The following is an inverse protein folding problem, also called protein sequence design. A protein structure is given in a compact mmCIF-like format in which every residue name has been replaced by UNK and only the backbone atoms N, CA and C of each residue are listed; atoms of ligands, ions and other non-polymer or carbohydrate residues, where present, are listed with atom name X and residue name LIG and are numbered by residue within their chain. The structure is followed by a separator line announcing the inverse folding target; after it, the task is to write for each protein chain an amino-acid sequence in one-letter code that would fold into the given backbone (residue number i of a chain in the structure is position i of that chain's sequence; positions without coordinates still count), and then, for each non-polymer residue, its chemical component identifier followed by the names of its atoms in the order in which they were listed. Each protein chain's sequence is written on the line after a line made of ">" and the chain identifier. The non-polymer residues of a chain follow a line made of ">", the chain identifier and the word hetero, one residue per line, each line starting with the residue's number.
data_IF_311794578173
#
_entry.id   IF_311794578173
#
_cell.length_a   1.000
_cell.length_b   1.000
_cell.length_c   1.000
_cell.angle_alpha   90.00
_cell.angle_beta   90.00
_cell.angle_gamma   90.00
#
_symmetry.space_group_name_H-M   'P 1'
#
loop_
_entity.id
_entity.type
_entity.pdbx_description
1 polymer ?
#
# COMPACT_ATOMS: atom_id res chain seq x y z
N UNK A 1 5.01 62.43 15.44
CA UNK A 1 4.17 62.68 16.25
C UNK A 1 3.04 61.82 15.36
N UNK A 2 2.42 60.56 16.20
CA UNK A 2 1.37 60.56 16.44
C UNK A 2 1.39 58.77 17.21
N UNK A 3 1.64 58.42 18.44
CA UNK A 3 1.41 57.04 18.70
C UNK A 3 -0.07 56.62 18.88
N UNK A 4 -0.13 55.18 18.13
CA UNK A 4 -1.18 54.61 18.48
C UNK A 4 -1.29 53.33 18.90
N UNK A 5 -1.32 52.95 19.92
CA UNK A 5 -1.55 51.80 20.93
C UNK A 5 -2.22 50.79 20.98
N UNK A 6 -2.02 49.38 21.22
CA UNK A 6 -2.17 48.13 21.07
C UNK A 6 -3.47 48.08 22.13
N UNK A 7 -4.71 47.40 22.26
CA UNK A 7 -5.60 46.79 23.17
C UNK A 7 -4.48 45.62 23.30
N UNK A 8 -5.02 45.34 24.83
CA UNK A 8 -4.56 44.50 25.65
C UNK A 8 -6.06 42.89 25.60
N UNK A 9 -5.06 42.05 25.65
CA UNK A 9 -6.09 40.56 25.68
C UNK A 9 -6.79 40.88 27.30
N UNK A 10 -8.22 40.52 27.48
CA UNK A 10 -8.70 39.98 28.88
C UNK A 10 -9.13 38.56 28.43
N UNK A 11 -8.59 38.03 29.32
CA UNK A 11 -9.39 36.67 30.16
C UNK A 11 -10.86 36.78 29.30
N UNK A 12 -11.65 35.29 29.45
CA UNK A 12 -12.55 35.31 29.52
C UNK A 12 -12.33 33.28 29.99
N UNK A 13 -12.76 33.19 31.23
CA UNK A 13 -12.66 31.87 31.86
C UNK A 13 -13.86 31.08 31.80
N UNK A 14 -14.23 30.34 31.95
CA UNK A 14 -14.88 29.02 32.71
C UNK A 14 -16.07 29.25 31.89
N UNK A 15 -16.71 27.95 31.27
CA UNK A 15 -18.14 27.18 31.64
C UNK A 15 -17.84 25.55 31.56
N UNK A 16 -18.28 24.95 32.46
CA UNK A 16 -18.13 23.63 32.65
C UNK A 16 -19.63 23.38 31.99
N UNK A 17 -19.59 22.48 31.44
CA UNK A 17 -20.56 21.37 31.18
C UNK A 17 -20.77 19.92 31.94
N UNK A 18 -21.44 19.90 33.22
CA UNK A 18 -21.45 18.46 33.36
C UNK A 18 -22.27 17.43 32.05
N UNK A 19 -21.87 16.19 32.20
CA UNK A 19 -22.17 15.48 31.31
C UNK A 19 -22.76 14.18 32.76
N UNK A 20 -23.98 14.09 32.24
CA UNK A 20 -24.97 13.16 33.37
C UNK A 20 -24.88 11.89 33.30
N UNK A 21 -23.73 11.17 33.98
CA UNK A 21 -23.74 9.45 34.05
C UNK A 21 -24.89 8.65 34.55
N UNK A 22 -25.11 7.96 33.56
CA UNK A 22 -26.73 6.99 33.41
C UNK A 22 -25.83 5.76 33.63
N UNK A 23 -26.43 5.01 35.30
CA UNK A 23 -25.88 4.26 36.21
C UNK A 23 -27.25 3.01 35.63
N UNK A 24 -26.81 2.07 35.00
CA UNK A 24 -27.71 1.05 34.55
C UNK A 24 -27.52 -0.25 36.28
N UNK A 25 -29.02 -0.83 36.48
CA UNK A 25 -28.41 -1.02 37.74
C UNK A 25 -29.59 -2.71 37.51
N UNK A 26 -28.19 -3.27 37.64
CA UNK A 26 -28.44 -4.72 37.69
C UNK A 26 -29.25 -5.54 38.83
N UNK A 27 -30.68 -5.88 38.22
CA UNK A 27 -31.11 -6.04 39.74
C UNK A 27 -30.98 -7.97 39.71
N UNK A 28 -30.52 -7.99 40.78
CA UNK A 28 -29.98 -9.45 41.13
C UNK A 28 -31.75 -10.11 42.26
N UNK A 29 -32.31 -10.85 41.59
CA UNK A 29 -33.42 -11.98 41.93
C UNK A 29 -32.75 -13.07 43.07
N UNK A 30 -32.88 -12.51 44.57
CA UNK A 30 -32.82 -13.83 45.35
C UNK A 30 -34.44 -14.90 45.52
N UNK A 31 -34.20 -16.42 44.93
CA UNK A 31 -35.22 -17.08 45.40
C UNK A 31 -34.98 -17.57 46.40
N UNK A 32 -35.43 -17.60 47.67
CA UNK A 32 -35.43 -18.38 49.35
C UNK A 32 -36.08 -19.59 48.77
N UNK A 33 -36.16 -20.62 48.34
CA UNK A 33 -36.39 -21.84 48.92
C UNK A 33 -36.81 -22.60 50.20
N UNK A 34 -38.21 -22.54 50.66
CA UNK A 34 -37.97 -23.36 51.63
C UNK A 34 -37.67 -24.92 51.98
N UNK A 35 -37.35 -25.15 53.17
CA UNK A 35 -37.16 -26.64 53.95
C UNK A 35 -38.05 -27.38 53.94
N UNK A 36 -38.17 -28.58 53.83
CA UNK A 36 -38.87 -29.51 54.12
C UNK A 36 -38.68 -30.93 54.00
N UNK A 37 -38.00 -31.26 55.35
CA UNK A 37 -37.39 -32.83 55.95
C UNK A 37 -38.83 -33.71 55.45
N UNK A 38 -38.35 -35.00 55.31
CA UNK A 38 -39.21 -35.76 55.25
C UNK A 38 -38.19 -37.27 55.42
N UNK A 39 -38.11 -37.82 56.47
CA UNK A 39 -37.70 -39.14 56.86
C UNK A 39 -38.20 -40.01 55.86
N UNK A 40 -37.61 -41.20 55.27
CA UNK A 40 -37.62 -42.50 55.81
C UNK A 40 -37.33 -43.53 54.39
N UNK A 41 -36.08 -44.46 55.07
CA UNK A 41 -35.90 -45.77 54.90
C UNK A 41 -34.79 -46.29 53.64
N UNK A 42 -33.84 -46.42 54.15
CA UNK A 42 -32.57 -47.58 53.73
C UNK A 42 -33.15 -48.21 52.08
N UNK A 43 -32.27 -48.15 51.23
CA UNK A 43 -31.92 -49.43 50.52
C UNK A 43 -30.95 -49.19 49.99
N UNK A 44 -29.26 -49.65 50.03
CA UNK A 44 -28.25 -49.94 49.51
C UNK A 44 -28.30 -50.03 47.85
N UNK A 45 -28.23 -49.54 46.87
CA UNK A 45 -28.17 -50.00 46.02
C UNK A 45 -27.26 -49.12 45.24
N UNK A 46 -25.73 -49.55 45.05
CA UNK A 46 -24.54 -49.46 44.94
C UNK A 46 -24.58 -49.10 43.21
N UNK A 47 -24.59 -48.03 42.97
CA UNK A 47 -24.48 -47.60 41.21
C UNK A 47 -23.18 -46.95 41.52
N UNK A 48 -22.70 -47.95 40.51
CA UNK A 48 -21.39 -47.21 40.11
C UNK A 48 -21.39 -45.99 38.93
N UNK A 49 -21.29 -45.24 39.20
CA UNK A 49 -21.18 -43.79 38.16
C UNK A 49 -19.69 -44.68 37.20
N UNK A 50 -19.82 -44.53 35.85
CA UNK A 50 -18.60 -44.60 35.59
C UNK A 50 -17.90 -43.28 35.19
N UNK A 51 -16.63 -43.38 35.23
CA UNK A 51 -15.72 -41.82 34.96
C UNK A 51 -16.26 -41.05 33.81
N UNK A 52 -15.79 -39.85 33.65
CA UNK A 52 -16.59 -39.47 32.62
C UNK A 52 -15.26 -39.66 31.57
N UNK A 53 -15.39 -40.09 30.52
CA UNK A 53 -14.94 -40.62 29.03
C UNK A 53 -14.48 -39.43 28.73
N UNK A 54 -13.09 -39.34 29.09
CA UNK A 54 -11.49 -38.40 28.57
C UNK A 54 -11.88 -38.26 27.07
N UNK A 55 -12.51 -37.18 26.55
CA UNK A 55 -12.16 -36.73 25.20
C UNK A 55 -11.26 -36.43 24.59
N UNK A 56 -11.04 -37.82 24.01
CA UNK A 56 -9.42 -38.06 22.97
C UNK A 56 -9.15 -36.75 22.85
N UNK A 57 -8.63 -35.96 22.70
CA UNK A 57 -8.01 -34.79 21.83
C UNK A 57 -7.52 -35.07 20.52
N UNK A 58 -8.33 -34.89 19.67
CA UNK A 58 -7.64 -34.74 18.28
C UNK A 58 -6.50 -35.35 18.09
N UNK A 59 -5.82 -36.16 17.49
CA UNK A 59 -4.09 -35.75 17.30
C UNK A 59 -4.41 -34.46 16.13
N UNK A 60 -3.34 -33.59 16.69
CA UNK A 60 -3.33 -32.60 15.82
C UNK A 60 -2.23 -32.68 14.80
N UNK A 61 -2.77 -33.06 13.67
CA UNK A 61 -1.91 -32.95 11.99
C UNK A 61 -0.56 -32.17 12.35
N UNK A 62 0.76 -32.18 12.60
CA UNK A 62 1.40 -31.40 11.91
C UNK A 62 0.97 -30.63 11.11
N UNK A 63 0.74 -29.18 10.65
CA UNK A 63 0.54 -28.48 9.73
C UNK A 63 1.85 -28.16 8.67
N UNK A 64 1.34 -28.56 7.50
CA UNK A 64 2.39 -28.84 6.47
C UNK A 64 3.33 -26.81 6.55
N UNK A 65 5.01 -27.62 6.35
CA UNK A 65 5.62 -26.16 6.75
C UNK A 65 5.16 -24.85 5.53
N UNK A 66 4.90 -23.81 5.74
CA UNK A 66 4.60 -22.93 4.98
C UNK A 66 5.08 -22.41 4.24
N UNK A 67 4.62 -22.43 3.05
CA UNK A 67 5.70 -21.82 1.52
C UNK A 67 6.35 -20.75 2.06
N UNK A 68 7.63 -20.33 1.83
CA UNK A 68 8.35 -19.28 1.50
C UNK A 68 8.23 -18.58 0.54
N UNK A 69 7.48 -17.19 0.84
CA UNK A 69 7.57 -16.25 -0.94
C UNK A 69 8.22 -14.91 -0.23
N UNK A 70 9.03 -14.67 -1.49
CA UNK A 70 9.82 -13.37 -1.47
C UNK A 70 9.13 -12.52 -2.29
N UNK A 71 8.59 -11.12 -1.88
CA UNK A 71 8.49 -9.94 -2.81
C UNK A 71 9.97 -9.05 -2.76
N UNK A 72 9.33 -8.31 -3.83
CA UNK A 72 10.21 -6.71 -4.14
C UNK A 72 10.50 -5.71 -3.06
N UNK A 73 8.90 -4.97 -3.20
CA UNK A 73 8.65 -4.07 -2.72
C UNK A 73 7.51 -3.74 -2.29
N UNK A 74 6.77 -3.00 -1.28
CA UNK A 74 5.88 -2.57 -0.88
C UNK A 74 4.46 -3.48 -1.38
N UNK A 75 4.20 -2.57 -2.63
CA UNK A 75 2.86 -3.21 -3.52
C UNK A 75 2.54 -4.27 -3.54
N UNK A 76 3.98 -5.32 -4.06
CA UNK A 76 3.82 -6.33 -4.02
C UNK A 76 3.99 -7.63 -2.68
N UNK A 77 4.64 -6.75 -1.62
CA UNK A 77 4.23 -7.36 -0.29
C UNK A 77 2.49 -7.25 -0.16
N UNK A 78 2.08 -6.16 -0.03
CA UNK A 78 0.26 -6.17 0.35
C UNK A 78 -0.86 -6.80 -0.87
N UNK A 79 -0.31 -6.72 -1.55
CA UNK A 79 -0.88 -7.77 -3.45
C UNK A 79 -0.35 -9.27 -3.04
N UNK A 80 0.15 -9.70 -2.63
CA UNK A 80 1.06 -11.21 -2.12
C UNK A 80 0.20 -11.34 -0.57
N UNK A 81 0.14 -10.58 0.44
CA UNK A 81 -0.32 -10.87 1.71
C UNK A 81 -1.86 -11.16 1.61
N UNK A 82 -2.35 -10.06 1.06
CA UNK A 82 -4.20 -10.18 0.40
C UNK A 82 -4.25 -11.35 -0.13
N UNK A 83 -3.58 -11.87 -0.37
CA UNK A 83 -3.91 -13.68 -1.49
C UNK A 83 -3.56 -15.08 -0.72
N UNK A 84 -2.56 -14.64 0.02
CA UNK A 84 -1.70 -15.75 0.49
C UNK A 84 -2.48 -15.57 2.00
N UNK A 85 -2.76 -14.52 2.82
CA UNK A 85 -3.40 -14.32 4.47
C UNK A 85 -2.13 -15.14 5.13
N UNK A 86 -2.31 -15.79 5.93
CA UNK A 86 -1.73 -16.27 6.86
C UNK A 86 -1.08 -18.22 6.03
N UNK A 87 -1.65 -17.96 5.27
CA UNK A 87 -0.92 -19.40 4.55
C UNK A 87 -0.08 -19.52 4.00
N UNK A 88 1.18 -18.57 3.77
CA UNK A 88 2.74 -18.39 3.51
C UNK A 88 3.55 -17.41 4.47
N UNK A 89 4.69 -17.64 4.42
CA UNK A 89 5.95 -16.62 5.05
C UNK A 89 5.94 -15.67 4.09
N UNK A 90 5.88 -14.57 4.33
CA UNK A 90 6.58 -13.53 3.24
C UNK A 90 7.35 -12.36 4.13
N UNK A 91 8.71 -12.52 2.98
CA UNK A 91 9.88 -11.93 3.21
C UNK A 91 9.73 -10.60 2.16
N UNK A 92 10.39 -9.10 2.21
CA UNK A 92 10.43 -8.07 1.29
C UNK A 92 12.24 -7.99 1.41
N UNK A 93 12.03 -7.87 0.54
CA UNK A 93 13.65 -7.51 0.01
C UNK A 93 14.10 -6.22 0.12
N UNK A 94 13.39 -4.99 -0.06
CA UNK A 94 13.61 -3.58 -0.27
C UNK A 94 12.36 -3.28 1.04
N UNK A 95 13.22 -3.09 2.17
CA UNK A 95 12.75 -2.27 3.17
C UNK A 95 11.95 -1.42 3.33
N UNK A 96 10.58 -1.03 3.65
CA UNK A 96 9.90 -0.01 3.68
C UNK A 96 10.60 1.55 3.70
N UNK A 97 10.19 2.45 3.08
CA UNK A 97 11.13 3.49 3.10
C UNK A 97 12.29 3.66 2.52
N UNK A 98 12.49 2.88 1.91
CA UNK A 98 13.96 2.78 0.75
C UNK A 98 13.86 3.02 -0.55
N UNK A 99 13.95 3.61 -1.16
CA UNK A 99 14.07 3.74 -2.56
C UNK A 99 14.53 2.72 -3.31
N UNK A 100 13.10 2.33 -4.26
CA UNK A 100 12.94 1.21 -5.40
C UNK A 100 13.48 1.56 -6.68
N UNK A 101 14.02 2.33 -6.98
CA UNK A 101 14.28 2.60 -8.37
C UNK A 101 15.91 2.56 -8.17
N UNK A 102 16.62 3.00 -7.49
CA UNK A 102 17.75 2.72 -7.67
C UNK A 102 18.57 1.95 -6.60
N UNK A 103 17.87 0.91 -5.51
CA UNK A 103 18.25 -0.35 -4.95
C UNK A 103 19.19 -0.90 -5.71
N UNK A 104 20.30 -1.10 -4.51
CA UNK A 104 20.90 -2.54 -4.39
C UNK A 104 21.36 -3.37 -3.70
N UNK A 105 21.06 -4.83 -4.35
CA UNK A 105 20.92 -6.24 -3.68
C UNK A 105 22.11 -6.44 -2.21
N UNK A 106 21.48 -6.51 -1.36
CA UNK A 106 22.04 -7.08 0.19
C UNK A 106 22.75 -8.80 -0.23
N UNK A 107 23.71 -8.95 0.78
CA UNK A 107 24.02 -10.37 1.14
C UNK A 107 22.51 -10.92 1.36
N UNK A 108 21.61 -10.62 2.36
CA UNK A 108 20.51 -10.71 3.20
C UNK A 108 19.28 -11.27 1.88
N UNK A 109 19.41 -10.57 1.10
CA UNK A 109 18.45 -10.47 0.05
C UNK A 109 19.13 -12.00 -0.98
N UNK A 110 20.30 -11.95 -1.08
CA UNK A 110 20.58 -13.09 -1.61
C UNK A 110 20.18 -14.26 -1.23
N UNK A 111 20.74 -14.29 -0.08
CA UNK A 111 20.02 -15.56 1.21
C UNK A 111 18.72 -15.78 1.31
N UNK A 112 17.42 -14.77 1.36
CA UNK A 112 16.36 -14.74 1.43
C UNK A 112 15.68 -15.70 -0.10
N UNK A 113 16.31 -15.33 -1.04
CA UNK A 113 16.17 -15.81 -2.34
C UNK A 113 16.48 -17.13 -2.77
N UNK A 114 17.83 -17.51 -2.02
CA UNK A 114 18.27 -18.70 -2.26
C UNK A 114 17.15 -20.11 -1.47
N UNK A 115 16.32 -19.48 -0.60
CA UNK A 115 15.64 -20.74 0.59
C UNK A 115 13.86 -20.41 -0.14
N UNK A 116 13.80 -19.26 -0.57
CA UNK A 116 12.33 -19.06 -1.00
C UNK A 116 11.60 -20.07 -2.07
N UNK A 117 10.66 -20.69 -2.08
CA UNK A 117 9.67 -21.47 -2.68
C UNK A 117 9.13 -20.31 -3.96
N UNK A 118 9.08 -18.82 -4.00
CA UNK A 118 8.48 -17.60 -4.86
C UNK A 118 8.75 -16.72 -4.41
N UNK A 119 9.20 -16.22 -6.01
CA UNK A 119 9.74 -14.58 -5.64
C UNK A 119 8.60 -14.03 -6.78
N UNK A 120 7.69 -12.91 -5.98
CA UNK A 120 7.06 -12.62 -6.62
C UNK A 120 7.92 -10.26 -6.96
N UNK A 121 7.53 -10.81 -8.20
CA UNK A 121 8.30 -8.82 -8.44
C UNK A 121 7.28 -8.48 -9.44
N UNK A 122 7.70 -6.96 -9.53
CA UNK A 122 6.62 -5.74 -10.15
C UNK A 122 6.55 -6.16 -12.06
N UNK A 123 8.17 -6.34 -12.29
CA UNK A 123 8.34 -6.46 -13.25
C UNK A 123 8.65 -5.12 -13.99
N UNK A 124 8.92 -5.06 -15.79
CA UNK A 124 8.70 -3.71 -16.41
C UNK A 124 9.93 -3.04 -16.05
N UNK A 125 10.91 -3.48 -15.77
CA UNK A 125 12.51 -2.95 -15.73
C UNK A 125 12.83 -1.85 -14.38
N UNK A 126 11.56 -2.28 -13.30
CA UNK A 126 11.89 -1.99 -12.19
C UNK A 126 12.78 -2.16 -10.93
N UNK A 127 13.07 -3.66 -10.94
CA UNK A 127 13.89 -4.64 -10.46
C UNK A 127 15.16 -5.05 -11.00
N UNK A 128 15.84 -3.66 -11.53
CA UNK A 128 17.23 -3.81 -11.78
C UNK A 128 18.14 -4.73 -11.35
N UNK A 129 18.31 -4.49 -10.36
CA UNK A 129 19.05 -5.47 -9.20
C UNK A 129 18.37 -7.37 -9.34
N UNK A 130 17.76 -7.23 -9.36
CA UNK A 130 16.74 -8.45 -9.18
C UNK A 130 17.51 -10.12 -9.93
N UNK A 131 17.44 -9.62 -11.18
CA UNK A 131 18.53 -10.67 -11.83
C UNK A 131 19.63 -11.38 -11.66
N UNK A 132 20.16 -10.03 -10.91
CA UNK A 132 22.05 -10.72 -10.67
C UNK A 132 22.13 -11.49 -9.71
N UNK A 133 21.20 -10.68 -8.70
CA UNK A 133 20.83 -11.53 -7.59
C UNK A 133 20.22 -12.69 -7.16
N UNK A 134 18.99 -13.08 -8.28
CA UNK A 134 18.80 -14.32 -8.07
C UNK A 134 19.64 -15.30 -8.89
N UNK A 135 20.58 -14.85 -9.67
CA UNK A 135 21.73 -15.69 -10.29
C UNK A 135 22.72 -16.19 -9.19
N UNK A 136 23.14 -15.03 -8.36
CA UNK A 136 23.90 -15.42 -7.23
C UNK A 136 23.04 -15.88 -5.93
N UNK A 137 21.95 -16.53 -5.94
CA UNK A 137 21.22 -17.20 -5.22
C UNK A 137 21.01 -18.36 -5.50
N UNK A 138 21.78 -19.17 -6.67
CA UNK A 138 21.77 -20.62 -7.05
C UNK A 138 20.58 -20.74 -6.90
N UNK A 139 19.15 -20.62 -6.64
CA UNK A 139 17.95 -21.55 -6.20
C UNK A 139 17.09 -22.09 -7.20
N UNK A 140 18.03 -23.01 -8.07
CA UNK A 140 16.72 -23.56 -8.79
C UNK A 140 15.34 -24.49 -8.92
N UNK A 141 14.99 -24.10 -7.73
CA UNK A 141 13.69 -24.57 -7.46
C UNK A 141 12.58 -23.44 -7.40
N UNK A 142 13.37 -22.09 -7.06
CA UNK A 142 12.62 -20.77 -7.03
C UNK A 142 11.60 -20.51 -8.83
N UNK A 143 10.13 -20.01 -8.10
CA UNK A 143 9.04 -20.28 -8.76
C UNK A 143 9.47 -18.82 -8.99
N UNK A 144 9.48 -17.94 -10.06
CA UNK A 144 9.17 -16.17 -10.23
C UNK A 144 7.67 -16.09 -11.15
N UNK A 145 7.07 -15.30 -10.07
CA UNK A 145 6.01 -14.75 -10.47
C UNK A 145 6.16 -13.41 -10.54
N UNK A 146 5.85 -13.04 -11.80
CA UNK A 146 6.11 -11.33 -12.86
C UNK A 146 4.48 -10.83 -12.73
N UNK A 147 4.44 -9.75 -11.96
CA UNK A 147 3.07 -9.32 -11.94
C UNK A 147 2.55 -8.43 -13.17
N UNK A 148 3.44 -7.86 -13.61
CA UNK A 148 2.93 -6.97 -14.80
C UNK A 148 2.81 -8.22 -15.74
N UNK A 149 2.70 -9.19 -15.94
CA UNK A 149 2.36 -10.15 -17.59
C UNK A 149 1.12 -9.99 -17.79
N UNK A 150 1.26 -9.86 -19.31
CA UNK A 150 0.11 -9.03 -19.87
C UNK A 150 -0.21 -7.88 -19.77
N UNK A 151 0.24 -6.76 -18.82
CA UNK A 151 0.06 -6.13 -19.07
C UNK A 151 1.00 -4.68 -19.80
N UNK A 152 -0.06 -4.19 -20.61
CA UNK A 152 0.56 -3.50 -21.71
C UNK A 152 1.53 -1.45 -21.62
N UNK A 153 2.72 -2.13 -20.96
CA UNK A 153 3.27 -0.77 -20.97
C UNK A 153 3.29 0.49 -21.38
N UNK A 154 3.41 1.97 -21.04
CA UNK A 154 3.12 3.00 -21.23
C UNK A 154 4.60 3.48 -21.20
N UNK A 155 4.92 3.54 -22.57
CA UNK A 155 6.31 4.40 -23.10
C UNK A 155 6.30 5.96 -23.40
N UNK A 156 4.68 6.57 -23.12
CA UNK A 156 4.99 8.08 -22.86
C UNK A 156 5.36 8.19 -21.43
N UNK A 157 6.54 9.00 -21.87
CA UNK A 157 7.45 9.86 -20.09
C UNK A 157 6.67 11.23 -20.40
N UNK A 158 6.55 11.45 -19.32
CA UNK A 158 5.83 12.74 -19.19
C UNK A 158 6.70 13.70 -18.26
N UNK A 159 8.25 13.91 -18.31
CA UNK A 159 8.83 14.64 -17.43
C UNK A 159 9.13 15.58 -18.26
N UNK A 160 9.24 16.46 -17.44
CA UNK A 160 9.59 18.57 -18.12
C UNK A 160 11.05 18.31 -18.51
N UNK A 161 11.47 17.70 -17.08
CA UNK A 161 12.95 17.48 -17.26
C UNK A 161 13.83 16.34 -17.27
N UNK A 162 14.24 15.71 -18.90
CA UNK A 162 15.29 15.01 -18.85
C UNK A 162 16.39 14.38 -18.17
N UNK A 163 16.18 13.41 -18.00
CA UNK A 163 17.98 12.95 -16.98
C UNK A 163 18.92 13.34 -17.54
N UNK A 164 19.61 14.31 -17.33
CA UNK A 164 21.40 14.75 -17.71
C UNK A 164 21.92 13.68 -17.73
N UNK A 165 22.23 12.78 -18.84
CA UNK A 165 23.48 11.85 -19.10
C UNK A 165 24.78 12.69 -18.24
N UNK A 166 24.78 12.17 -16.82
CA UNK A 166 26.01 12.48 -16.00
C UNK A 166 27.22 11.53 -16.98
N UNK A 167 28.42 12.30 -16.76
CA UNK A 167 29.71 11.39 -17.02
C UNK A 167 30.16 10.28 -15.36
N UNK A 168 28.97 9.75 -15.17
CA UNK A 168 29.34 8.48 -14.13
C UNK A 168 29.07 7.70 -14.31
N UNK A 169 29.36 6.82 -14.08
CA UNK A 169 29.10 5.45 -14.56
C UNK A 169 27.62 5.09 -13.77
N UNK A 170 26.95 5.74 -13.90
CA UNK A 170 25.12 5.66 -12.93
C UNK A 170 24.68 4.58 -13.81
N UNK A 171 24.26 3.18 -13.95
CA UNK A 171 23.30 2.31 -14.85
C UNK A 171 22.10 3.45 -14.81
N UNK A 172 22.15 4.17 -15.78
CA UNK A 172 20.41 4.64 -15.86
C UNK A 172 19.79 3.50 -16.74
N UNK A 173 18.55 3.55 -15.53
CA UNK A 173 17.35 2.15 -15.75
C UNK A 173 16.99 2.88 -16.48
N UNK A 174 17.06 3.61 -17.88
CA UNK A 174 15.87 4.19 -18.86
C UNK A 174 14.97 3.00 -18.27
N UNK A 175 13.61 2.80 -18.61
CA UNK A 175 12.72 2.00 -18.37
C UNK A 175 12.42 1.83 -19.43
N UNK A 176 13.42 0.98 -20.31
CA UNK A 176 13.61 0.26 -21.97
C UNK A 176 12.09 -0.79 -22.00
N UNK A 177 11.88 -1.06 -20.93
CA UNK A 177 10.43 -1.42 -20.93
C UNK A 177 9.08 -1.37 -20.47
N UNK A 178 9.49 0.06 -20.68
CA UNK A 178 8.25 1.35 -20.10
C UNK A 178 7.87 1.40 -18.67
N UNK A 179 7.17 2.57 -18.28
CA UNK A 179 6.94 3.06 -17.09
C UNK A 179 6.35 1.79 -16.09
N UNK A 180 6.76 1.49 -15.01
CA UNK A 180 6.79 0.36 -14.29
C UNK A 180 5.37 0.57 -13.09
N UNK A 181 5.01 1.81 -13.08
CA UNK A 181 4.14 1.98 -11.73
C UNK A 181 2.96 1.50 -12.49
N UNK A 182 2.54 0.26 -12.73
CA UNK A 182 1.22 -0.09 -12.65
C UNK A 182 0.16 -0.51 -11.76
N UNK A 183 0.51 -0.45 -10.54
CA UNK A 183 0.30 -0.73 -8.86
C UNK A 183 -0.71 0.50 -8.69
N UNK A 184 -0.57 1.88 -9.66
CA UNK A 184 -1.10 3.14 -9.10
C UNK A 184 -2.71 3.20 -9.75
N UNK A 185 -2.50 2.32 -11.14
CA UNK A 185 -4.03 1.86 -11.69
C UNK A 185 -4.75 0.76 -10.90
N UNK A 186 -5.99 0.93 -10.52
CA UNK A 186 -6.57 -0.38 -9.61
C UNK A 186 -7.05 -1.01 -10.63
N UNK A 187 -7.01 -1.19 -12.08
CA UNK A 187 -7.71 -2.03 -12.70
C UNK A 187 -6.23 -2.63 -13.17
N UNK A 188 -5.17 -2.25 -12.92
CA UNK A 188 -4.12 -2.94 -13.23
C UNK A 188 -3.43 -3.92 -12.12
N UNK A 189 -3.85 -2.87 -10.93
CA UNK A 189 -3.45 -3.79 -9.98
C UNK A 189 -4.37 -5.01 -9.71
N UNK A 190 -5.58 -4.81 -10.42
CA UNK A 190 -6.37 -5.85 -10.05
C UNK A 190 -5.65 -7.36 -11.17
N UNK A 191 -5.09 -6.94 -12.29
CA UNK A 191 -4.10 -7.55 -12.94
C UNK A 191 -3.29 -8.37 -12.62
N UNK A 192 -2.56 -7.72 -11.38
CA UNK A 192 -1.04 -7.75 -10.59
C UNK A 192 -1.50 -9.09 -9.76
N UNK A 193 -2.64 -8.46 -8.98
CA UNK A 193 -3.21 -9.39 -7.75
C UNK A 193 -4.05 -10.90 -8.46
N UNK A 194 -4.46 -11.19 -9.69
CA UNK A 194 -4.78 -12.06 -10.37
C UNK A 194 -3.48 -13.19 -10.93
N UNK A 195 -2.31 -11.88 -11.50
CA UNK A 195 -0.99 -12.89 -11.44
C UNK A 195 -0.87 -13.57 -10.13
N UNK A 196 -0.22 -12.75 -9.05
CA UNK A 196 -0.05 -13.54 -7.73
C UNK A 196 -0.59 -14.76 -7.62
N UNK A 197 -2.10 -14.57 -7.63
CA UNK A 197 -2.75 -15.92 -7.62
C UNK A 197 -2.39 -16.69 -8.10
N UNK A 198 -2.38 -16.76 -9.46
CA UNK A 198 -2.15 -17.68 -11.06
C UNK A 198 -0.58 -18.37 -10.25
N UNK A 199 0.17 -17.51 -10.30
CA UNK A 199 1.67 -18.18 -10.01
C UNK A 199 1.24 -18.60 -8.72
N UNK A 200 1.19 -18.27 -7.43
CA UNK A 200 0.48 -18.76 -6.44
C UNK A 200 -0.01 -20.06 -6.47
N UNK A 201 -1.12 -20.56 -7.00
CA UNK A 201 -1.85 -21.83 -7.19
C UNK A 201 -1.00 -22.89 -8.10
N UNK A 202 0.04 -22.14 -8.69
CA UNK A 202 0.75 -23.22 -9.90
C UNK A 202 1.96 -23.52 -8.85
N UNK A 203 2.30 -22.79 -8.17
CA UNK A 203 3.53 -22.69 -6.81
C UNK A 203 3.07 -23.83 -5.65
N UNK A 204 2.08 -23.82 -5.28
CA UNK A 204 1.90 -24.21 -4.24
C UNK A 204 -0.14 -24.81 -4.15
N UNK A 205 -0.35 -25.95 -4.83
CA UNK A 205 -1.76 -26.31 -5.19
C UNK A 205 -2.62 -26.72 -3.90
N UNK A 206 -2.11 -26.88 -3.02
CA UNK A 206 -2.69 -27.06 -1.46
C UNK A 206 -3.44 -26.02 -1.13
N UNK A 207 -3.01 -24.77 -0.92
CA UNK A 207 -3.49 -23.71 -0.91
C UNK A 207 -4.63 -22.97 -1.64
N UNK A 208 -4.28 -23.36 -2.93
CA UNK A 208 -5.23 -22.83 -4.35
C UNK A 208 -7.09 -22.31 -3.25
N UNK A 209 -7.47 -22.77 -2.99
CA UNK A 209 -9.08 -22.53 -2.31
C UNK A 209 -8.88 -21.38 -1.72
N UNK A 210 -7.81 -21.31 -1.09
CA UNK A 210 -7.30 -19.70 0.25
C UNK A 210 -7.12 -18.68 -0.70
N UNK A 211 -6.03 -18.97 -1.73
CA UNK A 211 -5.42 -18.09 -2.64
C UNK A 211 -6.59 -17.34 -3.63
N UNK A 212 -7.72 -18.27 -4.22
CA UNK A 212 -8.53 -18.31 -4.97
C UNK A 212 -9.98 -17.41 -3.96
N UNK A 213 -10.15 -17.68 -3.25
CA UNK A 213 -11.09 -16.64 -2.20
C UNK A 213 -10.63 -15.27 -1.38
N UNK A 214 -9.42 -15.59 -0.98
CA UNK A 214 -8.47 -14.15 -0.80
C UNK A 214 -8.87 -13.03 -1.55
N UNK A 215 -8.10 -13.67 -2.75
CA UNK A 215 -7.76 -12.71 -4.33
C UNK A 215 -9.28 -11.96 -4.21
N UNK A 216 -10.06 -12.91 -5.14
CA UNK A 216 -11.36 -12.73 -5.63
C UNK A 216 -12.01 -11.77 -4.30
N UNK A 217 -11.95 -11.67 -2.86
CA UNK A 217 -12.28 -10.50 -2.26
C UNK A 217 -11.80 -9.06 -2.01
N UNK A 218 -9.96 -9.35 -2.67
CA UNK A 218 -9.51 -8.05 -2.57
C UNK A 218 -9.63 -7.41 -4.05
N UNK A 219 -9.78 -8.21 -4.95
CA UNK A 219 -10.27 -7.49 -6.18
C UNK A 219 -11.81 -6.96 -6.26
N UNK A 220 -12.62 -7.34 -5.89
CA UNK A 220 -13.77 -6.70 -5.26
C UNK A 220 -13.25 -5.70 -4.69
N UNK A 221 -12.42 -5.17 -3.83
CA UNK A 221 -12.09 -3.87 -2.97
C UNK A 221 -11.44 -2.78 -3.98
N UNK A 222 -10.84 -3.67 -5.00
CA UNK A 222 -10.15 -2.86 -5.83
C UNK A 222 -11.31 -2.63 -7.15
N UNK A 223 -11.92 -3.26 -6.97
CA UNK A 223 -13.13 -2.57 -8.06
C UNK A 223 -13.75 -1.71 -7.30
N UNK A 224 -14.16 -1.13 -6.02
CA UNK A 224 -15.22 -0.38 -5.58
C UNK A 224 -13.91 1.19 -5.18
N UNK A 225 -12.61 0.78 -5.32
CA UNK A 225 -11.60 1.82 -5.57
C UNK A 225 -11.73 2.79 -6.81
N UNK A 226 -11.59 1.57 -8.14
CA UNK A 226 -11.94 1.95 -9.34
C UNK A 226 -13.13 2.83 -9.44
N UNK A 227 -14.19 2.49 -9.08
CA UNK A 227 -15.67 3.23 -9.37
C UNK A 227 -15.47 4.38 -8.04
N UNK A 228 -14.80 4.88 -6.90
CA UNK A 228 -14.83 5.58 -6.30
C UNK A 228 -13.77 7.07 -7.10
N UNK A 229 -12.93 6.48 -7.85
CA UNK A 229 -11.91 7.45 -8.63
C UNK A 229 -13.19 7.78 -9.64
N UNK A 230 -13.50 6.96 -10.51
CA UNK A 230 -13.87 7.31 -11.77
C UNK A 230 -15.34 8.26 -11.03
N UNK A 231 -16.09 7.84 -10.24
CA UNK A 231 -17.32 9.20 -9.92
C UNK A 231 -16.48 10.50 -9.47
N UNK A 232 -15.62 10.10 -8.61
CA UNK A 232 -14.72 11.57 -7.80
C UNK A 232 -14.13 12.31 -8.59
N UNK A 233 -13.39 11.66 -10.13
CA UNK A 233 -12.54 12.39 -11.15
C UNK A 233 -13.39 12.78 -12.11
N UNK A 234 -15.19 12.46 -12.86
CA UNK A 234 -15.38 12.58 -13.90
C UNK A 234 -15.94 14.01 -13.96
N UNK A 235 -15.90 14.65 -13.15
CA UNK A 235 -16.30 15.88 -13.16
C UNK A 235 -15.30 16.87 -13.51
N UNK A 236 -13.84 16.49 -13.68
CA UNK A 236 -12.74 17.58 -13.92
C UNK A 236 -12.01 16.34 -14.85
N UNK A 237 -12.55 16.40 -16.14
CA UNK A 237 -11.88 16.14 -17.24
C UNK A 237 -10.53 16.57 -17.67
N UNK A 238 -9.36 16.21 -18.31
CA UNK A 238 -8.38 17.22 -18.66
C UNK A 238 -7.53 17.68 -17.73
N UNK A 239 -7.98 17.42 -15.91
CA UNK A 239 -7.32 17.97 -15.60
C UNK A 239 -5.69 17.66 -15.22
N UNK A 240 -5.00 19.18 -15.48
CA UNK A 240 -3.56 18.75 -15.25
C UNK A 240 -3.02 18.86 -13.66
N UNK A 241 -2.01 17.85 -13.83
CA UNK A 241 -1.36 17.71 -12.51
C UNK A 241 -0.07 17.68 -12.47
N UNK A 242 0.98 18.37 -11.12
CA UNK A 242 2.51 18.44 -11.62
C UNK A 242 2.58 17.41 -10.22
N UNK A 243 3.33 15.94 -10.96
CA UNK A 243 4.12 15.59 -9.74
C UNK A 243 5.57 15.68 -9.75
N UNK A 244 6.59 15.15 -8.73
CA UNK A 244 7.39 15.43 -8.42
C UNK A 244 8.37 14.23 -9.39
N UNK A 245 7.73 12.96 -9.03
CA UNK A 245 8.27 11.89 -10.68
C UNK A 245 7.17 11.49 -11.47
N UNK A 246 7.33 10.48 -12.53
CA UNK A 246 6.93 10.10 -13.38
C UNK A 246 6.28 9.02 -13.00
N UNK A 247 5.56 8.90 -11.86
CA UNK A 247 4.70 7.21 -11.10
C UNK A 247 2.75 7.58 -11.53
N UNK A 248 2.42 8.53 -12.06
CA UNK A 248 1.61 8.20 -12.26
C UNK A 248 0.28 8.22 -13.42
N UNK A 249 1.38 8.12 -14.70
CA UNK A 249 1.12 7.85 -16.10
C UNK A 249 -0.27 7.03 -16.26
N UNK A 250 -0.76 5.85 -15.79
CA UNK A 250 -1.44 5.20 -16.00
C UNK A 250 -3.26 5.24 -15.26
N UNK A 251 -2.62 5.77 -14.04
CA UNK A 251 -3.92 6.49 -13.05
C UNK A 251 -4.33 7.85 -13.66
N UNK A 252 -3.79 8.81 -14.55
CA UNK A 252 -4.35 9.45 -15.50
C UNK A 252 -4.44 9.58 -16.67
N UNK A 253 -4.24 8.52 -17.25
CA UNK A 253 -4.82 7.64 -18.52
C UNK A 253 -6.41 6.96 -17.81
N UNK A 254 -6.13 6.13 -16.78
CA UNK A 254 -7.16 5.78 -16.64
C UNK A 254 -8.52 6.58 -16.19
N UNK A 255 -8.05 7.40 -15.31
CA UNK A 255 -9.29 9.14 -15.40
C UNK A 255 -9.26 9.97 -16.16
N UNK A 256 -8.59 10.18 -17.12
CA UNK A 256 -9.00 10.97 -18.14
C UNK A 256 -8.39 12.68 -17.69
N UNK A 257 -7.31 12.15 -17.01
CA UNK A 257 -6.46 13.53 -16.40
C UNK A 257 -5.16 13.82 -17.00
N UNK A 258 -3.91 14.55 -17.17
CA UNK A 258 -3.09 14.76 -17.40
C UNK A 258 -1.86 15.29 -16.55
N UNK A 259 -1.17 13.98 -16.07
CA UNK A 259 0.22 14.25 -15.40
C UNK A 259 1.75 14.87 -16.18
N UNK A 260 2.13 15.75 -15.50
CA UNK A 260 3.42 16.04 -15.73
C UNK A 260 4.09 15.86 -14.79
N UNK A 261 5.50 15.25 -14.95
CA UNK A 261 6.57 15.10 -13.87
C UNK A 261 7.06 16.24 -13.98
N UNK A 262 7.76 16.64 -13.27
CA UNK A 262 9.38 17.40 -12.80
C UNK A 262 10.75 16.53 -13.37
N UNK A 263 10.45 15.26 -13.28
CA UNK A 263 11.78 14.54 -12.62
C UNK A 263 11.54 12.79 -13.57
N UNK A 264 11.61 12.21 -13.69
CA UNK A 264 11.57 10.80 -14.47
C UNK A 264 11.66 9.76 -13.02
N UNK A 265 12.91 9.90 -12.09
CA UNK A 265 12.92 9.13 -10.84
C UNK A 265 13.16 10.10 -10.16
N UNK A 266 12.78 9.57 -8.71
CA UNK A 266 12.79 10.53 -7.26
C UNK A 266 14.39 11.28 -7.34
N UNK A 267 15.41 10.00 -7.20
CA UNK A 267 16.89 10.62 -7.58
C UNK A 267 17.31 11.71 -8.38
N UNK A 268 16.47 12.08 -9.42
CA UNK A 268 17.62 12.76 -10.75
C UNK A 268 17.59 14.05 -10.26
N UNK A 269 18.46 14.39 -10.10
CA UNK A 269 18.92 16.02 -9.99
C UNK A 269 18.83 17.51 -10.93
N UNK A 270 17.93 18.34 -9.97
CA UNK A 270 17.46 19.36 -11.04
C UNK A 270 18.91 20.42 -11.39
N UNK A 271 19.11 20.49 -12.06
CA UNK A 271 19.51 21.94 -12.80
C UNK A 271 18.75 23.03 -12.74
N UNK A 272 19.94 24.27 -11.92
CA UNK A 272 18.70 25.68 -12.33
C UNK A 272 18.10 25.94 -13.51
N UNK A 273 18.21 25.47 -14.66
CA UNK A 273 17.33 25.44 -15.94
C UNK A 273 16.40 24.94 -15.40
N UNK A 274 16.19 23.82 -15.15
CA UNK A 274 15.14 22.81 -14.89
C UNK A 274 14.21 23.16 -14.52
N UNK A 275 14.63 24.06 -13.27
CA UNK A 275 13.52 24.89 -12.52
C UNK A 275 12.56 26.59 -13.48
N UNK A 276 13.40 26.29 -14.47
CA UNK A 276 12.64 27.32 -15.62
C UNK A 276 11.63 26.56 -16.49
N UNK A 277 12.26 24.99 -16.46
CA UNK A 277 10.89 24.24 -17.79
C UNK A 277 9.57 24.06 -16.72
N UNK A 278 9.90 24.04 -15.53
CA UNK A 278 8.72 23.74 -14.32
C UNK A 278 8.25 24.76 -14.46
N UNK A 279 8.16 26.20 -14.07
CA UNK A 279 7.65 27.31 -13.89
C UNK A 279 6.54 27.17 -15.39
N UNK A 280 7.63 27.56 -16.76
CA UNK A 280 6.79 27.19 -17.74
C UNK A 280 6.11 26.34 -17.95
N UNK A 281 5.92 24.98 -17.40
CA UNK A 281 5.05 24.41 -17.67
C UNK A 281 3.80 24.34 -16.80
N UNK A 282 3.69 25.02 -15.62
CA UNK A 282 3.01 25.52 -14.94
C UNK A 282 2.10 26.46 -15.22
N UNK A 283 2.82 27.13 -15.84
CA UNK A 283 1.87 28.46 -16.46
C UNK A 283 1.31 27.71 -17.63
N UNK A 284 1.94 27.15 -18.64
CA UNK A 284 1.03 26.76 -20.04
C UNK A 284 0.39 25.69 -19.40
N UNK A 285 0.12 25.10 -18.49
CA UNK A 285 -1.02 24.29 -18.22
C UNK A 285 -2.21 25.11 -16.85
N UNK A 286 -2.18 26.08 -16.92
CA UNK A 286 -3.15 26.39 -15.83
C UNK A 286 -2.66 25.63 -15.02
N UNK A 287 -2.01 25.21 -14.15
CA UNK A 287 -1.63 23.66 -13.05
C UNK A 287 -2.55 25.10 -11.68
N UNK A 288 -2.94 23.91 -10.80
CA UNK A 288 -3.37 24.77 -9.76
C UNK A 288 -2.64 24.42 -8.39
N UNK A 289 -1.97 22.98 -8.66
CA UNK A 289 -1.54 22.70 -7.43
C UNK A 289 -0.08 21.67 -7.75
N UNK A 290 0.72 21.78 -6.69
CA UNK A 290 1.90 20.81 -7.17
C UNK A 290 1.78 19.69 -6.54
N UNK A 291 2.35 18.44 -6.40
CA UNK A 291 2.69 17.30 -5.96
C UNK A 291 3.87 16.98 -5.24
N UNK A 292 4.13 16.87 -4.16
CA UNK A 292 5.30 16.46 -3.67
C UNK A 292 4.78 15.08 -2.97
N UNK A 293 5.83 14.12 -2.85
CA UNK A 293 5.82 12.38 -2.33
C UNK A 293 6.39 12.38 -0.91
N UNK A 294 5.71 11.49 0.10
CA UNK A 294 5.95 11.14 1.12
C UNK A 294 7.33 10.50 1.13
N UNK A 295 8.27 10.95 2.10
CA UNK A 295 9.54 10.38 2.25
C UNK A 295 10.76 11.64 1.14
N UNK A 296 10.62 12.44 0.18
CA UNK A 296 11.12 12.85 -0.83
C UNK A 296 11.64 14.27 -0.51
N UNK A 297 12.72 14.99 -0.64
CA UNK A 297 13.05 16.08 -0.10
C UNK A 297 12.45 17.46 -1.12
N UNK A 298 11.14 17.96 -0.80
CA UNK A 298 10.10 18.61 -1.33
C UNK A 298 10.49 20.20 -1.16
N UNK A 299 12.15 20.26 -0.83
CA UNK A 299 12.18 22.10 -1.21
C UNK A 299 12.10 23.20 -1.92
N UNK A 300 12.51 22.02 -3.16
CA UNK A 300 12.26 22.87 -4.53
C UNK A 300 10.64 23.06 -4.78
N UNK A 301 10.01 22.31 -4.34
CA UNK A 301 8.60 22.54 -4.86
C UNK A 301 7.69 22.93 -3.90
N UNK A 302 8.56 23.29 -2.73
CA UNK A 302 7.60 24.15 -1.56
C UNK A 302 8.37 25.05 -2.04
N UNK A 303 9.18 25.79 -2.50
CA UNK A 303 9.59 27.17 -3.26
C UNK A 303 9.18 27.58 -4.45
N UNK A 304 9.01 26.84 -5.14
CA UNK A 304 8.15 26.67 -6.38
C UNK A 304 6.77 27.09 -6.29
N UNK A 305 6.17 26.51 -5.18
CA UNK A 305 4.40 26.58 -4.84
C UNK A 305 4.38 27.83 -4.32
N UNK A 306 5.19 28.76 -3.53
CA UNK A 306 5.09 29.76 -3.18
C UNK A 306 5.29 31.06 -4.01
N UNK A 307 6.54 30.63 -4.40
CA UNK A 307 6.90 31.35 -5.55
C UNK A 307 5.73 31.64 -6.71
N UNK A 308 5.14 30.81 -7.37
CA UNK A 308 3.83 30.75 -8.21
C UNK A 308 2.18 30.79 -7.45
N UNK A 309 2.33 30.85 -6.43
CA UNK A 309 1.50 31.47 -5.37
C UNK A 309 0.45 29.67 -5.95
N UNK A 310 0.87 28.39 -5.67
CA UNK A 310 0.07 27.46 -5.85
C UNK A 310 0.31 26.56 -4.74
N UNK A 311 -0.55 25.57 -4.55
CA UNK A 311 -0.91 24.76 -3.04
C UNK A 311 0.26 23.72 -3.52
N UNK A 312 0.94 23.80 -2.54
CA UNK A 312 1.63 22.34 -2.27
C UNK A 312 0.89 20.90 -1.84
N UNK A 313 0.25 20.07 -2.38
CA UNK A 313 -0.31 18.44 -1.85
C UNK A 313 0.99 17.58 -2.04
N UNK A 314 0.30 16.77 -1.27
CA UNK A 314 0.99 15.19 -0.91
C UNK A 314 0.29 14.52 -2.02
N UNK A 315 1.08 13.91 -2.82
CA UNK A 315 0.50 11.87 -3.56
C UNK A 315 1.39 11.20 -3.08
N UNK A 316 0.83 9.84 -3.05
CA UNK A 316 1.76 9.46 -2.80
C UNK A 316 1.89 7.80 -3.40
N UNK A 317 2.91 7.62 -4.19
CA UNK A 317 3.76 6.47 -4.90
C UNK A 317 3.36 5.09 -4.67
N UNK A 318 2.88 4.95 -3.30
CA UNK A 318 2.95 3.95 -2.11
C UNK A 318 3.92 3.03 -1.80
N UNK A 319 5.32 3.86 -2.56
CA UNK A 319 6.95 2.60 -1.96
C UNK A 319 7.01 2.90 -0.57
N UNK A 320 6.70 4.02 0.13
CA UNK A 320 6.53 4.05 1.93
C UNK A 320 5.12 3.69 2.17
N UNK A 321 5.46 3.04 3.82
CA UNK A 321 4.51 3.12 4.50
C UNK A 321 4.37 1.25 5.05
N UNK A 322 3.34 1.28 5.96
CA UNK A 322 2.94 -0.10 6.96
C UNK A 322 2.87 -1.23 6.03
N UNK A 323 3.19 -2.72 6.77
CA UNK A 323 3.05 -4.00 5.97
C UNK A 323 1.44 -4.34 6.03
N UNK A 324 0.18 -3.84 6.41
CA UNK A 324 -1.10 -3.80 6.10
C UNK A 324 -1.78 -3.91 5.06
N UNK A 325 -2.32 -4.58 4.63
CA UNK A 325 -2.53 -4.63 3.06
C UNK A 325 -3.52 -3.88 3.01
N UNK A 326 -4.46 -3.16 3.53
CA UNK A 326 -5.30 -1.99 3.90
C UNK A 326 -4.70 -0.28 3.55
N UNK A 327 -3.36 -0.72 3.49
CA UNK A 327 -2.85 0.57 3.27
C UNK A 327 -2.76 1.02 1.95
N UNK A 328 -2.50 0.10 1.06
CA UNK A 328 -2.94 0.00 0.18
C UNK A 328 -4.49 1.11 -0.53
N UNK A 329 -5.30 0.75 -0.05
CA UNK A 329 -6.48 1.45 0.02
C UNK A 329 -6.54 2.87 0.64
N UNK A 330 -6.31 3.22 1.79
CA UNK A 330 -6.27 4.39 2.28
C UNK A 330 -4.80 5.22 1.61
N UNK A 331 -3.94 4.85 1.08
CA UNK A 331 -3.35 5.59 0.54
C UNK A 331 -3.55 5.96 -0.66
N UNK A 332 -4.48 5.24 -1.40
CA UNK A 332 -5.21 5.33 -3.39
C UNK A 332 -6.13 6.40 -2.78
N UNK A 333 -7.17 6.02 -1.55
CA UNK A 333 -8.05 7.14 -1.15
C UNK A 333 -7.42 8.35 -0.93
N UNK A 334 -6.75 8.52 0.07
CA UNK A 334 -6.06 10.28 -0.04
C UNK A 334 -4.94 10.67 -1.41
N UNK A 335 -5.13 9.70 -2.14
CA UNK A 335 -4.34 10.30 -3.78
C UNK A 335 -6.03 10.78 -4.31
N UNK A 336 -6.68 10.01 -3.94
CA UNK A 336 -7.92 10.90 -4.74
C UNK A 336 -8.80 11.96 -4.13
N UNK A 337 -8.49 12.05 -3.00
CA UNK A 337 -8.75 13.53 -2.32
C UNK A 337 -7.94 14.63 -2.51
N UNK A 338 -7.37 14.42 -2.71
CA UNK A 338 -5.84 15.21 -2.81
C UNK A 338 -6.08 15.23 -4.63
N UNK A 339 -6.34 14.64 -5.51
CA UNK A 339 -6.90 14.78 -7.02
C UNK A 339 -7.70 15.92 -7.42
N UNK A 340 -8.85 15.25 -6.27
CA UNK A 340 -10.12 15.86 -6.64
C UNK A 340 -10.10 17.74 -6.09
N UNK A 341 -9.11 17.89 -5.11
CA UNK A 341 -8.90 18.98 -4.60
C UNK A 341 -8.34 20.10 -4.72
N UNK A 342 -7.47 19.26 -6.11
CA UNK A 342 -6.66 20.25 -6.98
C UNK A 342 -6.86 20.38 -8.27
N UNK A 343 -8.10 19.37 -9.09
CA UNK A 343 -8.91 19.62 -10.37
C UNK A 343 -10.09 20.58 -9.82
N UNK A 344 -10.23 21.26 -9.12
CA UNK A 344 -11.63 21.95 -8.82
C UNK A 344 -11.18 23.41 -8.86
#
# INVERSE_FOLDING_TARGET
>A
MSKHKAPRLKELSKKLCRAKSSAVSVLVLLVLGTTGCNQSSNNQVTSEVPPPAQEAAAPTTPSAPKPKIVTTFLPMYWFTRAVTGDAADIEILIPPGTEVHDYQATPENVKAIATANVLVKNGLGLEGFLDSTVKNAQNANLKKVDTSKGIKPLNEISPVVKAVKGRGHHHHHHHAQGNPHVWLDPVLAKQQVTNIRDGLVAADPANKAVYEANASAYIKQLDNLHNEFQQGLQKTPNCTFVTFHDAYPYLARRYNLKQVAVVEIPEDQLAPSDVQKVVNTVRKYNVKALFNEPGTDNKLLASLSKDLNLTLREIDPLETGDKDPQHYFRAMQNNLQALQSACQ
#
